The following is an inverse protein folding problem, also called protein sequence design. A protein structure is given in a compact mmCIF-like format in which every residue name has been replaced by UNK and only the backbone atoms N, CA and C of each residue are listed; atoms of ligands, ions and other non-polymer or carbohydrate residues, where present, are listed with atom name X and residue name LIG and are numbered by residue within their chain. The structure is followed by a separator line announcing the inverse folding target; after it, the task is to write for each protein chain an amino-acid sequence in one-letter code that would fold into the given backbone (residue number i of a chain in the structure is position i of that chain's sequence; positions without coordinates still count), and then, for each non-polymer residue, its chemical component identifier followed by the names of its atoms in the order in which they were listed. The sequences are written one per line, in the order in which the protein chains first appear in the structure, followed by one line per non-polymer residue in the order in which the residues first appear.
data_IF_809060618878
#
_entry.id   IF_809060618878
#
_cell.length_a   1.000
_cell.length_b   1.000
_cell.length_c   1.000
_cell.angle_alpha   90.00
_cell.angle_beta   90.00
_cell.angle_gamma   90.00
#
_symmetry.space_group_name_H-M   'P 1'
#
loop_
_entity.id
_entity.type
_entity.pdbx_description
1 polymer ?
#
# COMPACT_ATOMS: atom_id res chain seq x y z
N UNK A 1 -5.14 20.10 -25.36
CA UNK A 1 -5.76 18.32 -24.87
C UNK A 1 -4.53 17.73 -24.36
N UNK A 2 -3.36 17.80 -24.82
CA UNK A 2 -2.58 16.76 -24.45
C UNK A 2 -1.53 17.13 -23.04
N UNK A 3 -1.54 18.40 -22.87
CA UNK A 3 -0.69 18.54 -21.20
C UNK A 3 -0.99 18.85 -20.31
N UNK A 4 -2.92 18.41 -20.17
CA UNK A 4 -3.43 17.93 -18.93
C UNK A 4 -3.00 16.09 -18.80
N UNK A 5 -3.49 15.38 -19.62
CA UNK A 5 -3.19 14.39 -19.68
C UNK A 5 -1.68 13.68 -19.07
N UNK A 6 -0.80 14.32 -19.70
CA UNK A 6 0.90 14.15 -19.29
C UNK A 6 0.80 14.49 -17.90
N UNK A 7 0.47 15.57 -17.55
CA UNK A 7 0.06 15.71 -16.04
C UNK A 7 -0.28 15.06 -14.92
N UNK A 8 -1.69 14.74 -15.47
CA UNK A 8 -2.06 13.48 -14.60
C UNK A 8 -1.28 12.67 -14.64
N UNK A 9 -1.25 11.88 -15.35
CA UNK A 9 0.20 10.82 -15.38
C UNK A 9 1.40 10.67 -15.11
N UNK A 10 1.79 11.91 -14.88
CA UNK A 10 3.05 11.96 -13.82
C UNK A 10 2.64 12.38 -11.86
N UNK A 11 1.51 12.49 -11.96
CA UNK A 11 0.83 12.17 -10.76
C UNK A 11 0.51 11.44 -10.35
N UNK A 12 -0.26 10.69 -11.10
CA UNK A 12 0.18 9.27 -10.75
C UNK A 12 1.06 8.31 -10.46
N UNK A 13 2.59 8.50 -11.17
CA UNK A 13 3.75 7.92 -11.37
C UNK A 13 4.32 8.39 -10.02
N UNK A 14 4.42 9.97 -9.60
CA UNK A 14 4.38 9.89 -8.55
C UNK A 14 3.96 9.21 -7.18
N UNK A 15 2.95 9.41 -6.97
CA UNK A 15 1.87 8.19 -5.57
C UNK A 15 2.69 7.23 -6.23
N UNK A 16 2.38 6.37 -7.03
CA UNK A 16 2.90 4.97 -7.05
C UNK A 16 4.44 4.97 -6.30
N UNK A 17 5.10 5.88 -6.80
CA UNK A 17 6.39 5.46 -6.33
C UNK A 17 6.54 6.09 -4.40
N UNK A 18 5.64 6.83 -4.10
CA UNK A 18 5.28 7.40 -2.51
C UNK A 18 4.74 6.17 -1.78
N UNK A 19 3.65 5.23 -2.17
CA UNK A 19 2.88 4.03 -1.83
C UNK A 19 4.14 2.91 -1.69
N UNK A 20 5.05 2.59 -2.62
CA UNK A 20 5.97 1.74 -2.75
C UNK A 20 7.17 2.20 -1.52
N UNK A 21 7.18 3.03 -1.78
CA UNK A 21 8.15 3.72 -0.34
C UNK A 21 7.91 3.45 0.73
N UNK A 22 6.22 3.77 0.91
CA UNK A 22 5.78 3.24 2.47
C UNK A 22 5.64 1.78 2.42
N UNK A 23 5.15 0.76 1.51
CA UNK A 23 5.20 -0.21 1.42
C UNK A 23 6.54 -0.89 1.83
N UNK A 24 7.56 -0.60 1.06
CA UNK A 24 8.96 -0.76 1.46
C UNK A 24 10.13 -0.62 2.76
N UNK A 25 9.50 0.42 3.66
CA UNK A 25 9.64 0.91 4.68
C UNK A 25 8.83 0.24 6.03
N UNK A 26 7.57 -0.73 5.60
CA UNK A 26 6.76 -1.35 6.25
C UNK A 26 6.16 -0.41 7.30
N UNK A 27 5.81 0.76 6.65
CA UNK A 27 4.42 1.66 7.36
C UNK A 27 3.24 0.98 7.61
N UNK A 28 2.63 0.04 6.76
CA UNK A 28 1.78 -0.35 6.89
C UNK A 28 1.80 -1.84 7.78
N UNK A 29 2.44 -2.80 7.78
CA UNK A 29 2.85 -4.21 8.41
C UNK A 29 4.26 -4.41 8.46
N UNK A 30 4.39 -5.32 8.83
CA UNK A 30 5.66 -6.48 9.35
C UNK A 30 6.08 -7.35 8.34
N UNK A 31 6.46 -7.28 7.55
CA UNK A 31 6.74 -8.46 6.08
C UNK A 31 6.43 -10.38 6.86
N UNK A 32 7.07 -9.99 8.08
CA UNK A 32 7.14 -11.15 8.66
C UNK A 32 5.51 -12.03 9.18
N UNK A 33 3.99 -10.93 8.92
CA UNK A 33 3.07 -11.27 8.52
C UNK A 33 2.60 -11.66 7.76
N UNK A 34 3.06 -12.06 6.46
CA UNK A 34 2.93 -12.46 5.12
C UNK A 34 3.29 -14.01 5.35
N UNK A 35 4.90 -14.03 6.22
CA UNK A 35 5.13 -15.56 6.45
C UNK A 35 4.21 -16.60 7.13
N UNK A 36 4.44 -17.52 5.81
CA UNK A 36 3.51 -19.23 6.46
C UNK A 36 4.15 -20.07 6.76
N UNK A 37 3.59 -21.21 6.84
CA UNK A 37 4.23 -23.05 6.42
C UNK A 37 5.59 -22.50 7.77
N UNK A 38 5.36 -22.39 8.43
CA UNK A 38 6.73 -22.52 9.48
C UNK A 38 8.12 -21.41 9.02
N UNK A 39 7.96 -20.07 7.83
CA UNK A 39 9.14 -19.81 7.52
C UNK A 39 9.21 -20.31 6.48
N UNK A 40 8.74 -21.16 5.61
CA UNK A 40 9.18 -21.93 4.45
C UNK A 40 8.47 -21.17 3.26
N UNK A 41 7.03 -20.58 3.26
CA UNK A 41 6.50 -20.00 2.24
C UNK A 41 6.03 -18.74 2.72
N UNK A 42 5.57 -17.58 1.79
CA UNK A 42 5.32 -15.94 1.79
C UNK A 42 4.69 -16.03 1.23
N UNK A 43 3.17 -15.07 1.52
CA UNK A 43 2.34 -14.26 0.62
C UNK A 43 2.68 -13.28 -0.06
N UNK A 44 3.01 -13.55 -1.33
CA UNK A 44 2.22 -12.70 -1.96
C UNK A 44 1.23 -11.52 -2.41
N UNK A 45 1.34 -10.25 -1.70
CA UNK A 45 0.17 -9.61 -2.01
C UNK A 45 0.37 -8.46 -3.19
N UNK A 46 -0.89 -8.73 -4.01
CA UNK A 46 -1.19 -7.71 -5.45
C UNK A 46 -2.61 -6.59 -5.22
N UNK A 47 -1.78 -5.68 -4.96
CA UNK A 47 -2.76 -4.05 -4.86
C UNK A 47 -2.52 -3.41 -6.17
N UNK A 48 -4.08 -3.45 -5.92
CA UNK A 48 -4.66 -3.20 -7.68
C UNK A 48 -5.91 -1.84 -7.59
N UNK A 49 -5.58 -0.74 -7.51
CA UNK A 49 -6.01 0.52 -7.11
C UNK A 49 -6.41 1.35 -8.42
N UNK A 50 -7.59 1.45 -8.34
CA UNK A 50 -7.93 2.30 -9.72
C UNK A 50 -9.13 3.21 -9.01
N UNK A 51 -8.52 4.70 -9.95
CA UNK A 51 -8.77 5.60 -9.52
C UNK A 51 -10.06 6.00 -10.65
N UNK A 52 -11.24 6.10 -9.73
CA UNK A 52 -12.51 6.17 -10.84
C UNK A 52 -12.89 8.00 -10.73
N UNK A 53 -12.79 8.52 -10.05
CA UNK A 53 -12.79 9.72 -10.84
C UNK A 53 -11.75 10.98 -9.62
N UNK A 54 -11.14 11.87 -10.16
CA UNK A 54 -10.55 13.03 -9.58
C UNK A 54 -10.52 14.42 -9.71
N UNK A 55 -10.66 14.49 -8.47
CA UNK A 55 -11.10 16.06 -7.99
C UNK A 55 -9.93 16.66 -7.12
N UNK A 56 -8.69 16.23 -6.76
CA UNK A 56 -8.01 17.52 -6.06
C UNK A 56 -7.08 15.94 -5.20
N UNK A 57 -6.06 16.08 -4.43
CA UNK A 57 -5.58 15.27 -3.33
C UNK A 57 -5.73 13.45 -3.53
N UNK A 58 -5.15 13.51 -4.56
CA UNK A 58 -4.84 12.08 -5.23
C UNK A 58 -4.21 11.12 -4.33
N UNK A 59 -2.87 11.98 -3.96
CA UNK A 59 -1.99 11.01 -2.85
C UNK A 59 -2.60 10.76 -1.82
N UNK A 60 -3.07 11.61 -1.08
CA UNK A 60 -3.84 11.40 -0.08
C UNK A 60 -4.89 10.18 0.28
N UNK A 61 -5.62 10.30 -1.00
CA UNK A 61 -6.59 9.03 -1.10
C UNK A 61 -6.32 7.84 -1.33
N UNK A 62 -5.18 7.65 -2.24
CA UNK A 62 -4.31 6.56 -2.86
C UNK A 62 -3.67 5.87 -1.52
N UNK A 63 -2.95 6.68 -0.65
CA UNK A 63 -2.91 6.18 1.05
C UNK A 63 -3.62 5.43 1.45
N UNK A 64 -4.63 6.25 1.70
CA UNK A 64 -6.12 5.95 2.43
C UNK A 64 -6.63 4.80 2.25
N UNK A 65 -6.85 4.76 0.51
CA UNK A 65 -7.11 3.51 0.07
C UNK A 65 -6.14 2.16 0.02
N UNK A 66 -5.10 2.54 0.01
CA UNK A 66 -4.04 0.92 0.88
C UNK A 66 -4.22 1.03 2.43
N UNK A 67 -4.43 2.05 3.33
CA UNK A 67 -4.76 1.47 4.53
C UNK A 67 -6.10 0.85 4.98
N UNK A 68 -6.69 1.09 3.74
CA UNK A 68 -8.39 0.66 4.11
C UNK A 68 -8.56 -0.66 3.60
N UNK A 69 -7.71 -1.17 2.07
CA UNK A 69 -7.54 -2.47 1.78
C UNK A 69 -6.66 -3.06 2.63
N UNK A 70 -5.66 -2.64 3.21
CA UNK A 70 -4.85 -3.72 4.22
C UNK A 70 -5.50 -4.13 5.71
N UNK A 71 -6.56 -2.92 6.25
CA UNK A 71 -7.32 -3.26 7.10
C UNK A 71 -7.96 -4.67 7.06
N UNK A 72 -8.75 -4.24 5.77
CA UNK A 72 -9.91 -5.59 5.22
C UNK A 72 -9.01 -6.94 4.95
N UNK A 73 -7.76 -6.72 4.88
CA UNK A 73 -6.93 -7.89 3.84
C UNK A 73 -7.07 -9.08 5.41
N UNK A 74 -7.86 -10.20 4.77
CA UNK A 74 -7.92 -11.45 5.17
C UNK A 74 -7.02 -12.88 4.63
N UNK A 75 -6.08 -13.50 5.09
CA UNK A 75 -5.51 -14.25 4.57
C UNK A 75 -5.97 -15.90 5.17
N UNK A 76 -6.20 -16.46 4.63
CA UNK A 76 -6.31 -17.71 5.09
C UNK A 76 -4.95 -18.70 5.90
N UNK A 77 -5.08 -19.28 6.40
CA UNK A 77 -4.09 -19.96 7.17
C UNK A 77 -3.72 -21.28 6.05
N UNK A 78 -2.02 -21.40 6.40
CA UNK A 78 -1.78 -22.44 5.25
C UNK A 78 -1.06 -23.34 6.47
N UNK A 79 -1.68 -24.89 5.90
CA UNK A 79 -1.97 -26.48 6.43
C UNK A 79 -0.86 -26.60 5.71
N UNK A 80 0.83 -27.09 5.86
CA UNK A 80 1.52 -27.72 5.45
C UNK A 80 1.81 -29.23 6.41
N UNK A 81 2.16 -29.96 5.61
CA UNK A 81 2.53 -31.79 6.36
C UNK A 81 3.97 -31.74 6.67
N UNK A 82 4.05 -31.19 7.77
CA UNK A 82 5.49 -31.11 8.62
C UNK A 82 6.62 -31.79 9.12
N UNK A 83 6.85 -32.67 7.89
CA UNK A 83 8.00 -33.29 7.92
C UNK A 83 9.00 -32.01 7.72
N UNK A 84 9.95 -31.64 8.27
CA UNK A 84 10.95 -31.03 8.42
C UNK A 84 12.47 -30.82 6.97
N UNK A 85 12.10 -32.20 7.12
CA UNK A 85 13.19 -32.89 5.91
C UNK A 85 12.80 -32.78 4.49
N UNK A 86 12.04 -32.34 4.22
CA UNK A 86 11.05 -32.71 3.15
C UNK A 86 10.61 -30.74 3.12
N UNK A 87 11.01 -30.63 1.09
CA UNK A 87 10.98 -29.94 0.86
C UNK A 87 8.97 -29.27 0.48
N UNK A 88 8.90 -27.99 0.85
CA UNK A 88 7.56 -27.53 0.17
C UNK A 88 7.14 -27.98 -0.56
N UNK A 89 6.01 -28.44 -1.61
CA UNK A 89 5.39 -27.96 -2.31
C UNK A 89 4.11 -27.83 -2.43
N UNK A 90 4.59 -26.08 -3.08
CA UNK A 90 3.55 -25.33 -3.19
C UNK A 90 1.40 -25.72 -3.74
N UNK A 91 2.11 -26.74 -4.55
CA UNK A 91 0.86 -27.26 -5.13
C UNK A 91 0.14 -28.01 -3.77
N UNK A 92 0.95 -29.15 -3.00
CA UNK A 92 0.21 -29.99 -1.81
C UNK A 92 -0.18 -28.98 -0.32
N UNK A 93 0.13 -27.36 -0.57
CA UNK A 93 -0.40 -26.58 0.51
C UNK A 93 -2.00 -26.86 0.56
N UNK A 94 -2.53 -26.79 1.59
CA UNK A 94 -3.99 -26.96 2.25
C UNK A 94 -3.82 -25.59 2.35
N UNK A 95 -4.92 -25.12 2.28
CA UNK A 95 -5.54 -23.68 2.62
C UNK A 95 -6.52 -24.25 3.68
N UNK A 96 -6.81 -23.31 4.89
CA UNK A 96 -7.84 -23.74 5.75
C UNK A 96 -9.08 -22.80 5.55
N UNK A 97 -10.45 -23.18 5.96
CA UNK A 97 -11.76 -22.53 5.76
C UNK A 97 -11.71 -21.22 6.42
N UNK A 98 -10.52 -20.95 7.70
CA UNK A 98 -10.57 -19.99 8.51
C UNK A 98 -9.77 -18.90 8.00
N UNK A 99 -10.06 -17.52 7.83
CA UNK A 99 -8.91 -16.61 7.44
C UNK A 99 -8.75 -15.66 8.73
N UNK A 100 -7.74 -15.03 8.21
CA UNK A 100 -7.25 -13.90 9.69
C UNK A 100 -6.60 -12.56 9.00
N UNK A 101 -6.81 -11.84 9.89
CA UNK A 101 -6.52 -10.43 9.29
C UNK A 101 -5.01 -10.29 9.91
N UNK A 102 -4.81 -9.37 8.87
CA UNK A 102 -3.11 -9.19 9.14
C UNK A 102 -3.12 -8.44 10.08
N UNK A 103 -2.40 -8.34 10.95
CA UNK A 103 -2.11 -7.13 12.52
C UNK A 103 -1.44 -6.09 11.50
N UNK A 104 -1.78 -4.95 11.41
CA UNK A 104 -1.11 -3.54 11.04
C UNK A 104 -0.32 -2.99 12.08
N UNK A 105 1.15 -2.42 11.49
CA UNK A 105 2.10 -1.95 12.71
C UNK A 105 1.51 -0.65 12.49
N UNK A 106 1.10 0.14 11.76
CA UNK A 106 0.84 1.44 11.93
C UNK A 106 -0.32 1.76 10.55
N UNK A 107 -1.29 2.90 11.09
CA UNK A 107 -2.08 3.82 10.27
C UNK A 107 -1.58 5.05 9.39
N UNK A 108 -1.07 4.69 8.11
CA UNK A 108 -0.29 6.15 8.04
C UNK A 108 -1.38 6.56 7.24
N UNK A 109 -1.46 7.78 7.28
CA UNK A 109 -2.10 9.05 7.08
C UNK A 109 -1.40 9.80 6.07
N UNK A 110 -1.62 10.31 5.15
CA UNK A 110 -0.85 11.72 3.99
C UNK A 110 -1.86 12.54 4.21
N UNK A 111 -1.22 13.74 4.18
CA UNK A 111 -2.05 15.33 3.80
C UNK A 111 -1.48 16.44 2.87
N UNK A 112 -1.93 16.66 2.15
CA UNK A 112 -1.29 17.08 1.04
C UNK A 112 -1.68 18.84 1.10
N UNK A 113 -0.66 19.64 0.86
CA UNK A 113 -0.47 20.97 0.78
C UNK A 113 -0.56 21.73 -0.61
N UNK A 114 -1.24 22.83 -0.47
CA UNK A 114 -0.74 23.49 -1.55
C UNK A 114 -0.53 25.30 -1.51
N UNK A 115 0.95 25.29 -1.51
CA UNK A 115 1.76 26.42 -1.16
C UNK A 115 1.35 27.68 -2.59
N UNK A 116 0.69 28.21 -2.35
CA UNK A 116 0.69 29.49 -3.14
C UNK A 116 1.60 30.62 -3.33
N UNK A 117 2.10 30.86 -3.88
CA UNK A 117 3.27 31.71 -3.83
C UNK A 117 2.70 33.20 -4.13
N UNK A 118 2.01 33.74 -3.08
CA UNK A 118 1.46 35.23 -3.12
C UNK A 118 2.64 36.35 -2.81
N UNK A 119 2.83 36.49 -4.07
CA UNK A 119 3.63 38.40 -3.95
C UNK A 119 2.92 38.74 -3.28
N UNK A 120 3.40 39.01 -1.66
CA UNK A 120 3.08 40.14 -0.91
C UNK A 120 4.05 41.99 -1.21
N UNK A 121 3.51 42.39 -1.89
CA UNK A 121 4.50 43.82 -2.26
C UNK A 121 5.04 44.40 -0.62
N UNK A 122 5.70 44.50 -0.68
CA UNK A 122 6.63 45.06 0.47
C UNK A 122 5.77 46.36 0.74
N UNK A 123 5.24 46.30 1.48
CA UNK A 123 4.62 47.92 2.08
C UNK A 123 6.01 48.74 2.30
N UNK A 124 6.28 49.42 1.08
CA UNK A 124 7.39 50.82 1.84
C UNK A 124 6.68 51.52 2.36
N UNK A 125 7.76 51.71 3.60
CA UNK A 125 7.21 51.98 4.45
C UNK A 125 7.19 53.78 4.24
N UNK A 126 6.09 54.27 5.43
CA UNK A 126 5.94 55.90 5.62
C UNK A 126 7.24 56.33 6.52
#
# INVERSE_FOLDING_TARGET
MGSIEVRFQRVVEDAEVLLRQLIEEEAFFKRDQLVTANGRLMWILHLHIAILNVDGCLLDTLVTCATGAFLDLQLPRVNVDLDEDITVDINEALLSEHSEHISLADLPVLSTFIVLDAHIPNKVGH
#
